data_IF_786759750510
#
_entry.id   IF_786759750510
#
_cell.length_a   1.000
_cell.length_b   1.000
_cell.length_c   1.000
_cell.angle_alpha   90.00
_cell.angle_beta   90.00
_cell.angle_gamma   90.00
#
_symmetry.space_group_name_H-M   'P 1'
#
loop_
_entity.id
_entity.type
_entity.pdbx_description
1 polymer ?
#
# COMPACT_ATOMS: atom_id res chain seq x y z
N UNK A 1 7.08 -9.23 8.10
CA UNK A 1 7.08 -9.75 6.87
C UNK A 1 7.71 -11.02 7.16
N UNK A 2 7.86 -11.32 8.54
CA UNK A 2 8.30 -12.38 8.83
C UNK A 2 6.93 -13.52 9.51
N UNK A 3 6.04 -13.43 8.91
CA UNK A 3 4.53 -14.08 9.48
C UNK A 3 4.76 -15.43 8.93
N UNK A 4 4.22 -16.39 9.20
CA UNK A 4 4.40 -17.66 8.57
C UNK A 4 3.65 -17.91 7.11
N UNK A 5 2.35 -17.28 7.03
CA UNK A 5 1.90 -17.08 5.76
C UNK A 5 2.96 -16.87 4.27
N UNK A 6 3.84 -16.38 4.74
CA UNK A 6 4.80 -16.08 3.53
C UNK A 6 6.10 -17.28 3.30
N UNK A 7 6.52 -18.21 4.28
CA UNK A 7 7.27 -19.07 4.32
C UNK A 7 7.48 -19.66 3.03
N UNK A 8 6.51 -19.95 2.30
CA UNK A 8 6.46 -20.70 1.00
C UNK A 8 7.35 -20.03 0.08
N UNK A 9 7.87 -18.42 0.21
CA UNK A 9 8.64 -17.58 -0.66
C UNK A 9 7.83 -17.35 -2.42
N UNK A 10 8.61 -17.58 -3.41
CA UNK A 10 8.32 -17.25 -4.45
C UNK A 10 8.79 -18.54 -4.98
N UNK A 11 7.69 -19.13 -6.07
CA UNK A 11 8.15 -20.07 -7.18
C UNK A 11 8.67 -19.39 -8.58
N UNK A 12 9.86 -19.58 -9.17
CA UNK A 12 9.96 -19.29 -10.04
C UNK A 12 11.16 -17.47 -10.10
N UNK A 13 11.71 -16.96 -10.82
CA UNK A 13 12.56 -16.01 -11.48
C UNK A 13 11.95 -15.16 -10.85
N UNK A 14 12.30 -14.09 -9.22
CA UNK A 14 11.79 -12.75 -9.16
C UNK A 14 11.98 -11.85 -10.05
N UNK A 15 10.81 -10.59 -10.29
CA UNK A 15 11.30 -9.58 -11.19
C UNK A 15 11.70 -8.46 -10.60
N UNK A 16 11.97 -8.25 -9.17
CA UNK A 16 12.79 -8.09 -8.42
C UNK A 16 13.93 -8.56 -7.26
N UNK A 17 15.18 -8.74 -8.05
CA UNK A 17 16.13 -9.36 -7.44
C UNK A 17 16.46 -8.66 -6.63
N UNK A 18 17.74 -8.75 -5.35
CA UNK A 18 18.21 -8.22 -4.14
C UNK A 18 19.28 -7.02 -5.28
N UNK A 19 20.14 -7.22 -6.05
CA UNK A 19 20.64 -5.92 -6.97
C UNK A 19 19.28 -4.86 -7.42
N UNK A 20 18.05 -5.31 -8.07
CA UNK A 20 17.15 -4.73 -8.57
C UNK A 20 16.49 -3.84 -7.48
N UNK A 21 16.25 -4.22 -6.52
CA UNK A 21 15.66 -4.08 -5.01
C UNK A 21 16.66 -3.09 -4.71
N UNK A 22 17.82 -3.16 -4.32
CA UNK A 22 19.13 -2.23 -4.03
C UNK A 22 19.04 -0.69 -4.80
N UNK A 23 19.06 -1.08 -6.20
CA UNK A 23 19.54 0.46 -7.15
C UNK A 23 17.25 0.50 -6.82
N UNK A 24 16.52 0.44 -6.83
CA UNK A 24 15.17 1.20 -6.62
C UNK A 24 15.02 2.00 -5.49
N UNK A 25 15.58 1.27 -4.54
CA UNK A 25 15.89 1.83 -3.30
C UNK A 25 16.94 3.10 -2.98
N UNK A 26 17.77 3.13 -3.51
CA UNK A 26 18.64 4.04 -4.01
C UNK A 26 18.05 5.33 -4.74
N UNK A 27 17.16 4.94 -5.61
CA UNK A 27 16.36 6.09 -6.72
C UNK A 27 15.86 6.41 -5.92
N UNK A 28 14.56 6.01 -4.84
CA UNK A 28 13.75 6.89 -4.04
C UNK A 28 14.55 6.96 -2.83
N UNK A 29 15.93 6.96 -2.87
CA UNK A 29 16.55 7.99 -1.26
C UNK A 29 16.68 7.11 -0.43
N UNK A 30 16.01 5.56 -0.51
CA UNK A 30 16.16 4.66 0.50
C UNK A 30 16.64 3.75 0.92
N UNK A 31 17.47 3.31 2.15
CA UNK A 31 18.63 2.33 2.13
C UNK A 31 17.87 1.45 3.22
N UNK A 32 18.03 0.06 3.07
CA UNK A 32 17.90 -0.70 4.54
C UNK A 32 17.10 -1.54 3.85
N UNK A 33 16.47 -1.51 2.80
CA UNK A 33 14.64 -1.69 2.20
C UNK A 33 14.50 -3.18 2.03
N UNK A 34 15.65 -3.81 1.26
CA UNK A 34 15.23 -5.04 1.01
C UNK A 34 15.33 -6.00 2.23
N UNK A 35 14.10 -6.63 2.11
CA UNK A 35 13.36 -7.54 3.02
C UNK A 35 14.27 -9.26 2.39
N UNK A 36 14.12 -9.94 1.13
CA UNK A 36 13.88 -10.98 0.20
C UNK A 36 13.21 -10.88 -0.95
N UNK A 37 13.69 -11.83 -1.70
CA UNK A 37 12.16 -12.10 -2.58
C UNK A 37 11.07 -11.35 -2.78
N UNK A 38 10.60 -12.31 -1.95
CA UNK A 38 8.86 -12.04 -1.62
C UNK A 38 8.70 -10.21 -1.19
N UNK A 39 9.14 -10.15 -0.35
CA UNK A 39 9.65 -8.62 -0.52
C UNK A 39 10.54 -7.45 -0.60
N UNK A 40 11.20 -7.23 -2.07
CA UNK A 40 12.11 -6.34 -2.54
C UNK A 40 12.18 -5.48 -2.24
N UNK A 41 11.27 -4.68 -1.73
CA UNK A 41 11.15 -3.17 -0.70
C UNK A 41 10.32 -3.81 0.13
N UNK A 42 10.64 -2.96 1.76
CA UNK A 42 9.95 -2.22 2.62
C UNK A 42 10.24 -0.94 3.16
N UNK A 43 9.30 -0.60 3.27
CA UNK A 43 10.05 1.21 4.09
C UNK A 43 8.41 1.56 5.29
N UNK A 44 9.22 2.37 6.06
CA UNK A 44 8.18 2.94 7.20
C UNK A 44 8.36 4.48 6.26
N UNK A 45 7.19 4.80 5.96
CA UNK A 45 7.58 6.40 6.10
C UNK A 45 6.57 7.33 6.58
N UNK A 46 5.87 6.80 7.39
CA UNK A 46 5.45 7.52 8.78
C UNK A 46 6.16 7.67 9.95
N UNK A 47 7.25 6.54 9.70
CA UNK A 47 8.39 7.18 10.59
C UNK A 47 9.97 7.49 10.50
N UNK A 48 9.89 7.34 8.92
CA UNK A 48 10.95 7.36 8.62
C UNK A 48 12.04 6.94 8.55
N UNK A 49 11.82 5.40 8.41
CA UNK A 49 12.70 4.61 8.92
C UNK A 49 13.27 2.75 7.33
N UNK A 50 13.92 2.10 8.17
CA UNK A 50 13.54 1.17 7.10
C UNK A 50 12.74 -0.08 7.96
N UNK A 51 12.27 0.10 9.17
CA UNK A 51 11.60 -1.01 10.22
C UNK A 51 9.80 -0.80 9.73
N UNK A 52 9.48 -1.99 8.70
CA UNK A 52 8.33 -1.66 8.15
C UNK A 52 7.37 -2.70 8.77
N UNK A 53 7.69 -3.46 10.05
CA UNK A 53 7.28 -4.49 11.04
C UNK A 53 5.90 -3.68 11.57
N UNK A 54 4.69 -4.71 11.68
CA UNK A 54 3.66 -4.20 12.44
C UNK A 54 3.89 -3.97 13.68
N UNK A 55 3.39 -2.42 14.20
CA UNK A 55 3.04 -2.06 15.50
C UNK A 55 1.80 -1.63 16.18
N UNK A 56 1.34 -1.75 17.24
CA UNK A 56 0.01 -1.43 17.62
C UNK A 56 -0.95 -2.43 17.58
N UNK A 57 -2.31 -2.29 17.75
CA UNK A 57 -3.66 -2.82 17.47
C UNK A 57 -3.53 -3.17 16.12
N UNK A 58 -3.52 -1.97 15.51
CA UNK A 58 -3.65 -1.73 14.00
C UNK A 58 -2.57 -3.20 12.88
N UNK A 59 -1.82 -2.82 13.60
CA UNK A 59 -0.44 -3.39 12.97
C UNK A 59 -0.47 -4.76 12.15
N UNK A 60 -1.38 -5.40 12.62
CA UNK A 60 -1.64 -6.75 11.89
C UNK A 60 -2.82 -6.64 10.55
N UNK A 61 -2.94 -5.43 10.68
CA UNK A 61 -3.81 -5.48 9.34
C UNK A 61 -3.18 -5.49 7.77
N UNK A 62 -1.97 -4.42 7.37
CA UNK A 62 -1.29 -5.20 6.47
C UNK A 62 -0.92 -6.24 6.17
N UNK A 63 -0.33 -6.70 7.11
CA UNK A 63 -0.20 -8.78 7.08
C UNK A 63 -0.93 -8.97 6.95
N UNK A 64 -2.30 -8.58 7.01
CA UNK A 64 -3.55 -9.74 6.75
C UNK A 64 -3.75 -9.47 5.33
N UNK A 65 -3.46 -8.58 5.00
CA UNK A 65 -4.28 -7.94 3.83
C UNK A 65 -3.20 -8.40 2.79
N UNK A 66 -2.00 -8.55 2.92
CA UNK A 66 -0.66 -8.86 2.07
C UNK A 66 -1.01 -10.46 1.89
N UNK A 67 -1.22 -11.17 2.83
CA UNK A 67 -2.17 -12.58 3.07
C UNK A 67 -3.06 -13.09 2.52
N UNK A 68 -3.56 -12.15 2.51
CA UNK A 68 -4.75 -12.62 1.13
C UNK A 68 -4.64 -12.52 0.32
N UNK A 69 -3.65 -11.24 -0.47
CA UNK A 69 -3.07 -11.13 -1.57
C UNK A 69 -2.32 -11.95 -2.41
N UNK A 70 -1.43 -12.50 -1.20
CA UNK A 70 -0.13 -13.13 -1.82
C UNK A 70 0.67 -14.34 -0.89
N UNK A 71 -0.16 -14.26 0.30
CA UNK A 71 0.31 -15.78 1.26
C UNK A 71 1.10 -17.35 0.45
N UNK A 72 1.57 -17.52 0.77
CA UNK A 72 2.04 -18.70 0.36
C UNK A 72 2.69 -19.60 1.06
N UNK A 73 1.81 -19.94 1.99
CA UNK A 73 2.27 -21.17 3.17
C UNK A 73 1.42 -22.32 3.83
N UNK A 74 1.27 -23.54 4.09
CA UNK A 74 0.72 -24.12 4.14
C UNK A 74 -0.97 -23.79 3.67
N UNK A 75 -1.74 -23.95 4.86
CA UNK A 75 -3.29 -23.62 4.38
C UNK A 75 -3.60 -21.50 3.85
N UNK A 76 -2.53 -21.27 3.93
CA UNK A 76 -2.67 -19.65 3.30
C UNK A 76 -2.05 -19.31 2.07
N UNK A 77 -2.69 -19.70 1.06
CA UNK A 77 -2.83 -19.22 0.33
C UNK A 77 -3.70 -18.42 -0.50
N UNK A 78 -3.09 -17.08 -0.63
CA UNK A 78 -3.33 -15.90 -1.28
C UNK A 78 -4.05 -15.98 -2.81
N UNK A 79 -4.41 -14.98 -3.40
CA UNK A 79 -4.96 -14.98 -4.86
C UNK A 79 -3.92 -14.95 -5.97
N UNK A 80 -2.85 -14.58 -5.44
CA UNK A 80 -1.39 -14.30 -6.24
C UNK A 80 -0.61 -14.65 -5.57
N UNK A 81 -0.32 -16.27 -5.20
CA UNK A 81 0.94 -16.47 -4.42
C UNK A 81 2.02 -16.24 -4.63
N UNK A 82 2.35 -16.19 -5.98
CA UNK A 82 3.98 -15.97 -6.66
C UNK A 82 4.18 -14.11 -6.84
N UNK A 83 3.00 -13.33 -6.34
CA UNK A 83 3.49 -12.04 -6.24
C UNK A 83 4.17 -11.21 -5.22
N UNK A 84 5.38 -10.93 -5.90
CA UNK A 84 6.19 -9.67 -5.19
C UNK A 84 5.39 -8.56 -4.30
N UNK A 85 5.86 -8.16 -3.20
CA UNK A 85 5.15 -7.65 -2.12
C UNK A 85 6.09 -5.96 -1.90
N UNK A 86 5.77 -5.14 -2.44
CA UNK A 86 6.83 -3.78 -1.98
C UNK A 86 5.78 -3.41 -0.92
N UNK A 87 6.33 -2.85 0.08
CA UNK A 87 5.58 -2.72 1.21
C UNK A 87 6.11 -1.31 1.13
N UNK A 88 5.01 -0.33 1.63
CA UNK A 88 4.61 0.66 2.31
C UNK A 88 4.40 1.39 3.56
N UNK A 89 4.63 1.37 4.53
CA UNK A 89 4.20 1.58 5.99
C UNK A 89 3.69 3.05 6.25
N UNK A 90 2.29 3.07 6.15
CA UNK A 90 2.06 4.78 6.26
C UNK A 90 1.13 5.10 7.46
N UNK A 91 1.34 4.04 8.44
CA UNK A 91 0.50 4.31 9.91
C UNK A 91 2.27 4.73 10.98
N UNK A 92 1.98 5.16 11.97
CA UNK A 92 2.68 5.70 12.55
C UNK A 92 2.86 4.73 13.56
N UNK A 93 3.85 4.15 14.40
CA UNK A 93 4.26 3.46 15.35
C UNK A 93 2.63 3.92 16.76
N UNK A 94 2.88 5.08 16.82
CA UNK A 94 2.11 5.65 17.73
C UNK A 94 0.21 5.98 17.08
N UNK A 95 0.62 5.46 15.93
CA UNK A 95 -1.31 5.52 15.47
C UNK A 95 -1.71 6.68 14.35
N UNK A 96 -2.13 6.87 13.49
CA UNK A 96 -2.89 7.66 12.89
C UNK A 96 -1.67 7.37 11.21
N UNK A 97 -2.61 8.16 10.17
CA UNK A 97 -1.59 8.04 9.06
C UNK A 97 -1.54 9.33 8.34
N UNK A 98 -0.21 9.84 8.34
CA UNK A 98 0.29 11.46 8.02
C UNK A 98 -0.35 11.38 6.47
N UNK A 99 -0.99 12.40 5.79
CA UNK A 99 -0.79 12.63 4.22
C UNK A 99 0.18 13.07 3.91
N UNK A 100 0.94 13.26 4.73
CA UNK A 100 3.16 13.60 4.40
C UNK A 100 3.23 11.95 3.82
N UNK A 101 3.19 11.27 4.78
CA UNK A 101 3.97 9.79 4.52
C UNK A 101 3.08 9.12 3.05
N UNK A 102 1.87 9.16 3.21
CA UNK A 102 0.94 8.69 2.59
C UNK A 102 1.44 9.09 1.12
N UNK A 103 1.48 10.61 0.68
CA UNK A 103 1.78 11.46 -0.80
C UNK A 103 3.74 10.60 -0.92
N UNK A 104 4.25 10.46 0.14
CA UNK A 104 5.31 10.28 -0.53
C UNK A 104 5.48 8.63 -0.68
N UNK A 105 4.84 7.69 0.10
CA UNK A 105 4.65 6.59 -0.47
C UNK A 105 4.23 6.51 -2.11
N UNK A 106 3.03 7.18 -2.12
CA UNK A 106 2.61 7.07 -4.05
C UNK A 106 3.48 7.50 -4.69
N UNK A 107 4.38 8.68 -4.50
CA UNK A 107 5.66 9.21 -5.63
C UNK A 107 6.07 8.17 -5.48
N UNK A 108 6.89 7.92 -4.59
CA UNK A 108 7.80 7.03 -4.90
C UNK A 108 7.02 5.21 -5.38
N UNK A 109 6.11 5.20 -5.53
CA UNK A 109 5.26 4.16 -6.32
C UNK A 109 5.79 4.41 -7.71
N UNK A 110 5.88 5.64 -8.12
CA UNK A 110 5.92 5.72 -9.64
C UNK A 110 7.25 5.79 -10.22
N UNK A 111 8.63 5.41 -8.98
CA UNK A 111 10.06 5.10 -9.64
C UNK A 111 10.00 3.50 -8.79
N UNK A 112 9.75 2.54 -8.03
CA UNK A 112 9.09 1.41 -7.60
C UNK A 112 8.98 0.50 -8.76
N UNK A 113 7.79 1.36 -9.48
CA UNK A 113 6.89 0.49 -10.52
C UNK A 113 6.37 -0.46 -10.17
N UNK A 114 5.26 -0.91 -8.98
CA UNK A 114 4.29 -1.73 -8.96
C UNK A 114 3.39 -1.69 -10.12
N UNK A 115 2.92 -2.94 -10.79
CA UNK A 115 1.65 -3.37 -11.59
C UNK A 115 0.65 -2.76 -10.87
N UNK A 116 0.05 -3.22 -9.32
CA UNK A 116 -0.45 -2.28 -8.32
C UNK A 116 -0.28 -1.87 -7.16
N UNK A 117 -1.14 -1.07 -6.97
CA UNK A 117 -0.69 -0.53 -5.64
C UNK A 117 -2.59 -0.36 -4.98
N UNK A 118 -2.45 -0.88 -3.51
CA UNK A 118 -3.50 -1.60 -2.50
C UNK A 118 -3.40 -0.71 -1.62
N UNK A 119 -4.74 0.37 -1.87
CA UNK A 119 -4.85 0.91 0.05
C UNK A 119 -6.01 0.44 0.30
N UNK A 120 -5.69 -0.21 1.03
CA UNK A 120 -6.80 -0.74 2.33
C UNK A 120 -6.71 0.15 3.55
N UNK A 121 -6.88 1.47 2.97
CA UNK A 121 -6.90 2.48 3.98
C UNK A 121 -8.06 3.57 3.81
N UNK A 122 -8.23 4.15 4.41
CA UNK A 122 -8.90 5.86 3.96
C UNK A 122 -9.26 6.44 5.07
N UNK A 123 -10.49 7.60 4.76
CA UNK A 123 -10.69 8.13 6.19
C UNK A 123 -12.56 8.60 5.67
N UNK A 124 -13.12 9.33 6.66
CA UNK A 124 -14.26 10.01 6.48
C UNK A 124 -14.79 10.57 5.66
N UNK A 125 -15.10 10.46 4.78
CA UNK A 125 -15.54 11.31 3.24
C UNK A 125 -14.49 11.78 2.56
N UNK A 126 -14.76 11.67 1.03
CA UNK A 126 -13.45 12.31 0.39
C UNK A 126 -13.92 13.79 -0.25
N UNK A 127 -12.85 13.83 -0.76
CA UNK A 127 -13.02 15.65 -1.29
C UNK A 127 -12.72 15.35 -2.37
N UNK A 128 -14.05 15.60 -3.28
CA UNK A 128 -14.48 15.43 -4.69
C UNK A 128 -13.94 16.91 -5.27
N UNK A 129 -13.97 17.72 -4.38
CA UNK A 129 -14.50 19.03 -5.37
C UNK A 129 -12.97 20.44 -5.32
N UNK A 130 -12.29 19.55 -4.74
CA UNK A 130 -11.00 19.86 -5.30
C UNK A 130 -10.26 19.44 -6.62
N UNK A 131 -10.82 19.98 -7.79
CA UNK A 131 -10.01 19.56 -8.52
C UNK A 131 -8.63 20.21 -8.78
N UNK A 132 -7.70 19.58 -8.84
CA UNK A 132 -6.01 20.26 -8.74
C UNK A 132 -5.90 19.35 -6.95
N UNK A 133 -6.36 18.18 -6.49
CA UNK A 133 -5.74 18.02 -5.24
C UNK A 133 -4.24 17.21 -5.33
N UNK A 134 -3.35 17.52 -4.39
CA UNK A 134 -2.32 16.95 -4.18
C UNK A 134 -2.35 15.51 -4.77
N UNK A 135 -3.40 14.79 -4.25
CA UNK A 135 -3.42 13.72 -4.89
C UNK A 135 -4.25 13.21 -6.07
N UNK A 136 -4.92 14.11 -6.59
CA UNK A 136 -4.72 14.15 -8.20
C UNK A 136 -3.81 13.89 -9.08
N UNK A 137 -3.05 14.56 -8.14
CA UNK A 137 -1.35 15.21 -9.41
C UNK A 137 -0.73 13.62 -8.97
N UNK A 138 -0.90 12.98 -7.96
CA UNK A 138 -0.03 11.65 -7.81
C UNK A 138 -0.64 10.77 -8.33
N UNK A 139 -1.80 10.41 -8.23
CA UNK A 139 -2.73 8.86 -8.62
C UNK A 139 -2.78 9.26 -10.37
N UNK A 140 -2.94 10.38 -11.40
CA UNK A 140 -2.35 10.76 -12.51
C UNK A 140 -1.28 10.47 -12.61
N UNK A 141 -0.13 10.87 -12.06
CA UNK A 141 1.00 10.48 -12.56
C UNK A 141 1.27 8.64 -12.90
N UNK A 142 0.71 8.05 -11.18
CA UNK A 142 0.73 6.55 -11.06
C UNK A 142 -0.09 6.12 -12.57
N UNK A 143 -1.44 6.31 -12.81
CA UNK A 143 -2.37 6.08 -13.95
C UNK A 143 -1.03 5.95 -15.65
N UNK A 144 -0.64 7.60 -15.28
CA UNK A 144 0.58 7.59 -17.06
C UNK A 144 1.31 6.65 -17.16
N UNK A 145 2.19 5.91 -15.92
CA UNK A 145 3.07 5.09 -15.07
C UNK A 145 2.60 3.53 -15.70
N UNK A 146 0.51 3.42 -15.91
CA UNK A 146 0.30 2.49 -16.22
C UNK A 146 -0.17 1.34 -14.80
N UNK A 147 0.66 2.15 -13.70
CA UNK A 147 0.14 1.15 -12.60
C UNK A 147 -1.52 1.26 -11.90
N UNK A 148 -1.98 0.24 -11.64
CA UNK A 148 -3.57 0.29 -11.08
C UNK A 148 -3.46 0.65 -9.83
N UNK A 149 -4.36 1.36 -9.15
CA UNK A 149 -4.93 1.92 -7.70
C UNK A 149 -5.77 1.30 -7.59
N UNK A 150 -6.11 0.47 -6.45
CA UNK A 150 -7.19 0.09 -5.71
C UNK A 150 -7.19 0.94 -4.70
N UNK A 151 -8.36 1.60 -4.16
CA UNK A 151 -8.69 2.14 -2.82
C UNK A 151 -10.14 1.73 -2.44
N UNK A 152 -10.15 1.03 -1.13
CA UNK A 152 -10.95 0.89 0.12
C UNK A 152 -12.18 1.50 -0.23
N UNK A 153 -13.79 0.91 -0.74
CA UNK A 153 -14.48 2.29 -0.34
C UNK A 153 -15.22 2.55 0.97
N UNK A 154 -14.63 1.94 2.30
CA UNK A 154 -14.65 1.71 3.24
C UNK A 154 -15.29 1.11 3.74
N UNK A 155 -15.99 1.17 5.41
CA UNK A 155 -16.63 -0.05 6.14
C UNK A 155 -17.80 1.22 6.73
N UNK A 156 -17.85 2.76 6.86
CA UNK A 156 -19.03 2.81 7.17
C UNK A 156 -20.06 3.57 6.79
N UNK A 157 -20.87 2.67 5.94
CA UNK A 157 -21.79 2.64 5.20
C UNK A 157 -22.80 2.40 6.16
N UNK A 158 -23.08 1.43 6.66
CA UNK A 158 -23.92 1.28 7.84
C UNK A 158 -24.34 1.91 8.98
N UNK A 159 -23.23 2.26 9.17
CA UNK A 159 -23.28 4.13 10.15
C UNK A 159 -23.52 5.02 10.03
N UNK A 160 -24.06 5.56 8.48
CA UNK A 160 -24.15 6.53 8.14
C UNK A 160 -23.69 7.84 8.18
N UNK A 161 -22.35 7.51 8.00
CA UNK A 161 -21.14 8.52 7.67
C UNK A 161 -20.93 8.76 6.42
N UNK A 162 -19.98 8.63 5.48
CA UNK A 162 -19.54 9.40 4.37
C UNK A 162 -20.91 8.97 3.15
N UNK A 163 -22.39 8.70 3.45
CA UNK A 163 -23.43 8.44 2.72
C UNK A 163 -24.60 9.74 3.26
N UNK A 164 -24.02 10.20 4.39
CA UNK A 164 -24.91 11.50 5.19
C UNK A 164 -25.51 12.66 4.57
N UNK A 165 -25.14 12.83 3.38
CA UNK A 165 -25.15 13.65 2.32
C UNK A 165 -26.35 13.51 1.38
N UNK A 166 -26.70 12.49 1.65
CA UNK A 166 -27.77 12.03 0.48
C UNK A 166 -27.31 11.85 -0.44
N UNK A 167 -26.08 11.81 -1.13
CA UNK A 167 -25.43 11.60 -2.63
C UNK A 167 -24.94 10.54 -3.05
N UNK A 168 -24.97 9.42 -2.01
CA UNK A 168 -24.76 7.88 -1.70
C UNK A 168 -23.39 7.32 -2.26
N UNK A 169 -22.37 8.31 -1.97
CA UNK A 169 -21.12 8.01 -1.82
C UNK A 169 -20.88 7.36 -0.74
N UNK A 170 -20.21 5.90 -0.65
CA UNK A 170 -19.41 5.56 0.63
C UNK A 170 -18.49 5.96 0.77
N UNK A 171 -18.05 5.91 2.40
CA UNK A 171 -16.39 6.18 2.65
C UNK A 171 -15.62 5.36 1.49
N UNK A 172 -14.61 6.36 1.22
CA UNK A 172 -13.51 6.34 0.31
C UNK A 172 -12.26 7.12 1.08
N UNK A 173 -11.28 6.05 0.48
CA UNK A 173 -9.97 7.28 0.81
C UNK A 173 -9.94 8.46 -0.04
N UNK A 174 -10.63 8.29 -1.24
CA UNK A 174 -10.15 9.74 -2.36
C UNK A 174 -11.44 8.83 -3.03
N UNK A 175 -12.69 9.92 -3.39
CA UNK A 175 -13.62 9.86 -4.46
C UNK A 175 -13.25 9.62 -5.78
N UNK A 176 -11.88 10.17 -6.28
CA UNK A 176 -11.27 10.74 -7.60
C UNK A 176 -10.50 9.40 -7.63
N UNK A 177 -10.13 8.73 -6.94
CA UNK A 177 -9.77 7.32 -7.55
C UNK A 177 -10.47 6.06 -7.79
N UNK A 178 -11.98 6.35 -7.82
CA UNK A 178 -12.17 5.56 -7.97
C UNK A 178 -13.35 5.63 -9.79
N UNK A 179 -11.67 5.51 -10.72
CA UNK A 179 -11.47 5.16 -11.74
C UNK A 179 -11.41 4.04 -12.66
#
# INVERSE_FOLDING_TARGET
MSHPAFAGGLHGTPAIDSSKGASLARQVGKSGTYVSEKFPFAYDYADNDPDASPTGEAGSHGTHVAGITAGNAGEIVGIVPDAQIIVAKVERDSGGIPDSALLAALDDMAILHPDVVNLSLGQLGGMDNEADSVYDTVYKKLQEEGITVNAAAGNAFSTGYGNNSGKGLPYASDPDTSV
#
